data_IF_091439375424
#
_entry.id   IF_091439375424
#
_cell.length_a   1.000
_cell.length_b   1.000
_cell.length_c   1.000
_cell.angle_alpha   90.00
_cell.angle_beta   90.00
_cell.angle_gamma   90.00
#
_symmetry.space_group_name_H-M   'P 1'
#
loop_
_entity.id
_entity.type
_entity.pdbx_description
1 polymer ?
#
# COMPACT_ATOMS: atom_id res chain seq x y z
N UNK A 1 -6.83 -15.87 24.64
CA UNK A 1 -8.15 -15.86 24.34
C UNK A 1 -7.60 -14.82 22.75
N UNK A 2 -7.24 -15.55 21.64
CA UNK A 2 -6.92 -14.76 20.72
C UNK A 2 -8.14 -15.16 19.54
N UNK A 3 -9.14 -14.20 19.16
CA UNK A 3 -10.43 -13.77 18.08
C UNK A 3 -9.56 -14.43 16.85
N UNK A 4 -10.22 -15.62 16.33
CA UNK A 4 -9.54 -15.34 15.31
C UNK A 4 -10.52 -14.55 14.22
N UNK A 5 -9.54 -13.36 14.20
CA UNK A 5 -10.06 -13.09 12.33
C UNK A 5 -10.31 -13.20 11.60
N UNK A 6 -11.70 -13.58 10.84
CA UNK A 6 -11.74 -14.34 9.71
C UNK A 6 -11.28 -13.31 8.39
N UNK A 7 -10.82 -12.28 8.48
CA UNK A 7 -9.86 -11.87 6.93
C UNK A 7 -9.01 -12.83 6.95
N UNK A 8 -8.11 -13.37 7.02
CA UNK A 8 -6.97 -14.79 7.12
C UNK A 8 -7.54 -15.82 5.63
N UNK A 9 -8.77 -16.07 5.78
CA UNK A 9 -9.36 -17.10 5.20
C UNK A 9 -9.86 -17.34 3.73
N UNK A 10 -9.00 -16.66 2.63
CA UNK A 10 -8.89 -16.52 1.64
C UNK A 10 -8.08 -17.46 1.23
N UNK A 11 -8.07 -18.96 0.69
CA UNK A 11 -7.02 -19.89 0.68
C UNK A 11 -5.60 -18.74 0.09
N UNK A 12 -5.01 -18.50 1.13
CA UNK A 12 -3.85 -18.16 0.38
C UNK A 12 -2.85 -19.25 -0.51
N UNK A 13 -2.94 -19.63 -1.89
CA UNK A 13 -2.68 -20.38 -2.39
C UNK A 13 -1.09 -19.91 -2.56
N UNK A 14 -0.43 -20.08 -1.55
CA UNK A 14 1.33 -19.25 -1.53
C UNK A 14 1.79 -19.01 -0.30
N UNK A 15 3.32 -18.73 -0.17
CA UNK A 15 3.79 -18.62 0.92
C UNK A 15 3.43 -16.70 0.99
N UNK A 16 3.41 -16.81 2.27
CA UNK A 16 3.72 -15.01 2.57
C UNK A 16 4.52 -14.30 1.88
N UNK A 17 3.90 -13.27 0.82
CA UNK A 17 4.76 -12.50 -0.20
C UNK A 17 5.97 -11.92 0.49
N UNK A 18 6.79 -11.99 1.77
CA UNK A 18 7.66 -11.16 2.38
C UNK A 18 8.69 -10.57 1.22
N UNK A 19 9.08 -9.80 1.45
CA UNK A 19 10.20 -8.65 1.33
C UNK A 19 11.22 -9.26 1.08
N UNK A 20 12.15 -9.47 0.40
CA UNK A 20 13.96 -9.51 1.18
C UNK A 20 14.30 -8.72 1.45
N UNK A 21 15.55 -8.62 2.40
CA UNK A 21 16.66 -8.17 2.44
C UNK A 21 16.55 -6.83 1.93
N UNK A 22 16.77 -6.80 0.49
CA UNK A 22 16.78 -5.99 -0.81
C UNK A 22 15.45 -4.57 -0.71
N UNK A 23 14.69 -5.80 -1.17
CA UNK A 23 13.04 -4.70 -0.85
C UNK A 23 12.89 -4.22 0.47
N UNK A 24 13.02 -4.61 1.73
CA UNK A 24 12.90 -3.90 2.98
C UNK A 24 13.84 -2.78 3.25
N UNK A 25 15.13 -2.72 2.56
CA UNK A 25 16.03 -2.02 2.43
C UNK A 25 15.59 -0.75 1.80
N UNK A 26 15.23 -1.19 0.65
CA UNK A 26 14.78 -0.11 -0.47
C UNK A 26 13.66 0.66 0.09
N UNK A 27 13.24 0.20 0.35
CA UNK A 27 11.28 0.57 0.97
C UNK A 27 11.90 1.92 2.13
N UNK A 28 12.95 0.91 3.50
CA UNK A 28 13.36 2.24 4.06
C UNK A 28 13.81 3.35 4.09
N UNK A 29 14.44 3.24 2.76
CA UNK A 29 14.93 4.23 1.94
C UNK A 29 14.51 5.15 0.83
N UNK A 30 13.00 4.92 0.60
CA UNK A 30 12.38 5.66 -0.15
C UNK A 30 11.75 7.08 0.42
N UNK A 31 11.69 8.07 -0.58
CA UNK A 31 10.73 8.88 0.29
C UNK A 31 9.69 8.66 0.09
N UNK A 32 8.28 9.17 0.98
CA UNK A 32 6.92 8.68 0.95
C UNK A 32 6.42 8.74 -0.26
N UNK A 33 6.64 10.28 -1.03
CA UNK A 33 6.00 10.24 -2.13
C UNK A 33 6.61 9.25 -2.92
N UNK A 34 7.59 8.27 -3.41
CA UNK A 34 8.24 7.45 -4.08
C UNK A 34 6.78 6.33 -3.45
N UNK A 35 7.03 6.14 -2.39
CA UNK A 35 5.95 5.29 -1.46
C UNK A 35 4.85 4.97 -2.11
N UNK A 36 4.29 6.47 -2.45
CA UNK A 36 2.63 6.19 -2.46
C UNK A 36 2.77 6.11 -4.25
N UNK A 37 3.40 6.74 -4.90
CA UNK A 37 3.59 6.53 -6.80
C UNK A 37 3.63 5.11 -6.57
N UNK A 38 4.66 3.98 -5.89
CA UNK A 38 4.77 2.57 -5.89
C UNK A 38 3.23 1.95 -5.52
N UNK A 39 3.19 2.29 -4.55
CA UNK A 39 2.04 1.32 -3.34
C UNK A 39 0.73 1.64 -4.14
N UNK A 40 0.25 2.60 -4.72
CA UNK A 40 -1.22 3.33 -4.81
C UNK A 40 -2.01 2.64 -6.18
N UNK A 41 -1.07 2.53 -7.10
CA UNK A 41 -1.81 1.82 -8.68
C UNK A 41 -1.70 -0.22 -7.82
N UNK A 42 -0.93 -0.36 -7.26
CA UNK A 42 -0.86 -1.61 -6.46
C UNK A 42 -2.14 -1.71 -5.63
N UNK A 43 -2.45 -0.76 -5.19
CA UNK A 43 -3.52 -0.62 -3.85
C UNK A 43 -4.86 -1.03 -4.75
N UNK A 44 -4.93 0.13 -6.01
CA UNK A 44 -6.49 -0.30 -6.88
C UNK A 44 -6.83 -1.46 -7.45
N UNK A 45 -5.38 -1.83 -7.95
CA UNK A 45 -5.20 -3.16 -8.58
C UNK A 45 -6.01 -4.36 -7.65
N UNK A 46 -5.08 -4.09 -6.54
CA UNK A 46 -5.92 -5.24 -5.50
C UNK A 46 -7.24 -5.19 -4.71
N UNK A 47 -7.60 -3.91 -4.62
CA UNK A 47 -9.11 -3.49 -4.03
C UNK A 47 -9.99 -3.66 -5.41
N UNK A 48 -9.77 -3.57 -6.79
CA UNK A 48 -10.55 -4.22 -8.04
C UNK A 48 -10.52 -5.65 -7.79
N UNK A 49 -9.57 -6.33 -7.87
CA UNK A 49 -9.09 -7.93 -7.56
C UNK A 49 -10.11 -8.26 -6.68
N UNK A 50 -10.15 -7.89 -5.51
CA UNK A 50 -10.72 -8.54 -4.76
C UNK A 50 -12.19 -7.63 -3.98
N UNK A 51 -12.42 -7.17 -4.99
CA UNK A 51 -14.73 -6.63 -5.33
C UNK A 51 -14.04 -5.36 -4.19
N UNK A 52 -13.36 -4.98 -3.19
CA UNK A 52 -13.20 -3.69 -2.28
C UNK A 52 -13.26 -2.29 -2.35
N UNK A 53 -13.08 -2.04 -4.07
CA UNK A 53 -13.47 -0.72 -4.85
C UNK A 53 -14.49 -0.15 -3.95
N UNK A 54 -15.49 0.01 -3.58
CA UNK A 54 -16.42 0.93 -3.34
C UNK A 54 -16.12 1.04 -1.54
N UNK A 55 -15.66 0.17 -1.07
CA UNK A 55 -15.36 -0.21 0.27
C UNK A 55 -13.70 0.71 0.90
N UNK A 56 -13.07 0.44 -0.20
CA UNK A 56 -11.95 0.63 -0.07
C UNK A 56 -11.49 2.51 -0.58
N UNK A 57 -12.51 3.15 -1.12
CA UNK A 57 -12.39 4.13 -1.78
C UNK A 57 -11.98 5.38 -0.98
N UNK A 58 -12.58 5.25 0.14
CA UNK A 58 -11.99 6.48 1.27
C UNK A 58 -10.65 6.08 1.26
N UNK A 59 -10.21 4.77 2.06
CA UNK A 59 -8.43 4.95 2.18
C UNK A 59 -7.71 5.39 0.92
N UNK A 60 -8.25 4.93 -0.25
CA UNK A 60 -7.55 5.11 -1.39
C UNK A 60 -7.95 6.62 -1.79
N UNK A 61 -8.95 7.48 -1.45
CA UNK A 61 -8.86 8.91 -1.43
C UNK A 61 -7.66 9.53 -1.02
N UNK A 62 -7.59 9.26 0.85
CA UNK A 62 -6.83 9.62 1.79
C UNK A 62 -5.25 9.96 1.39
N UNK A 63 -4.71 8.44 0.39
CA UNK A 63 -3.70 8.29 0.17
C UNK A 63 -3.34 8.75 -1.25
N UNK A 64 -4.39 9.41 -2.66
CA UNK A 64 -4.27 10.17 -3.40
C UNK A 64 -4.26 11.42 -2.99
N UNK A 65 -4.64 11.83 -1.91
CA UNK A 65 -4.83 13.37 -1.68
C UNK A 65 -3.36 13.61 -0.70
N UNK A 66 -2.92 12.33 -0.27
CA UNK A 66 -1.50 13.09 0.47
C UNK A 66 -0.59 12.59 -0.72
N UNK A 67 -0.53 11.90 -1.52
CA UNK A 67 0.36 11.82 -2.95
C UNK A 67 0.60 13.54 -3.57
N UNK A 68 -1.10 13.89 -3.78
CA UNK A 68 -0.95 15.33 -4.36
C UNK A 68 -0.46 16.23 -3.67
N UNK A 69 -0.19 16.38 -2.22
CA UNK A 69 0.31 17.79 -1.78
C UNK A 69 1.34 17.06 -1.54
N UNK A 70 1.91 16.31 -1.38
CA UNK A 70 3.55 15.61 -1.44
C UNK A 70 4.22 15.87 -2.69
N UNK A 71 3.51 15.84 -3.68
CA UNK A 71 3.82 15.88 -5.33
C UNK A 71 3.87 17.48 -5.20
N UNK A 72 3.18 18.65 -4.95
CA UNK A 72 2.77 19.66 -5.02
C UNK A 72 3.88 20.95 -4.26
N UNK A 73 4.66 19.89 -3.03
CA UNK A 73 5.33 20.57 -2.14
C UNK A 73 6.80 20.27 -2.65
N UNK A 74 6.54 19.47 -3.26
CA UNK A 74 7.71 18.94 -4.00
C UNK A 74 8.01 20.09 -5.76
N UNK A 75 6.79 20.16 -6.38
CA UNK A 75 6.91 21.20 -7.28
C UNK A 75 7.30 22.90 -7.28
N UNK A 76 7.41 22.89 -5.86
CA UNK A 76 7.61 23.94 -5.44
C UNK A 76 9.20 24.15 -5.22
N UNK A 77 9.22 22.66 -4.63
CA UNK A 77 10.50 23.15 -3.82
C UNK A 77 11.80 22.91 -5.18
N UNK A 78 11.68 22.31 -6.42
CA UNK A 78 13.00 22.40 -7.38
C UNK A 78 11.98 22.08 -8.62
N UNK A 79 12.36 22.22 -9.66
CA UNK A 79 12.40 21.95 -11.38
C UNK A 79 13.27 21.26 -11.29
N UNK A 80 13.95 19.86 -10.82
CA UNK A 80 14.75 18.77 -11.51
C UNK A 80 13.78 17.85 -12.13
N UNK A 81 14.47 17.18 -13.18
CA UNK A 81 13.94 16.47 -14.39
C UNK A 81 14.67 14.81 -13.65
N UNK A 82 13.88 14.31 -12.48
CA UNK A 82 14.36 13.12 -12.57
C UNK A 82 14.25 12.16 -13.56
N UNK A 83 15.77 11.56 -14.35
CA UNK A 83 15.62 11.20 -15.32
C UNK A 83 15.69 9.32 -14.89
N UNK A 84 14.60 9.04 -15.36
CA UNK A 84 14.45 7.93 -15.05
C UNK A 84 14.82 7.01 -16.22
N UNK A 85 16.40 6.50 -16.50
CA UNK A 85 16.63 5.78 -17.64
C UNK A 85 16.70 4.16 -17.28
N UNK A 86 15.72 3.52 -17.89
CA UNK A 86 15.56 1.90 -17.39
C UNK A 86 16.57 1.38 -18.26
N UNK A 87 16.75 0.23 -17.53
CA UNK A 87 16.88 -1.44 -18.15
C UNK A 87 17.91 -1.78 -17.15
N UNK A 88 17.47 -3.30 -16.71
CA UNK A 88 18.33 -4.43 -16.75
C UNK A 88 17.30 -4.79 -15.14
N UNK A 89 16.81 -5.76 -15.07
CA UNK A 89 16.12 -6.70 -13.90
C UNK A 89 16.05 -5.77 -12.88
N UNK A 90 15.51 -4.55 -12.59
CA UNK A 90 15.51 -3.39 -11.52
C UNK A 90 14.71 -3.88 -10.37
N UNK A 91 15.78 -4.11 -9.32
CA UNK A 91 15.22 -3.93 -8.04
C UNK A 91 13.86 -3.71 -7.57
N UNK A 92 13.55 -2.69 -8.00
CA UNK A 92 12.13 -1.75 -7.87
C UNK A 92 11.37 -3.05 -8.90
N UNK A 93 11.61 -3.34 -10.03
CA UNK A 93 10.81 -4.26 -10.63
C UNK A 93 10.69 -5.22 -9.69
N UNK A 94 11.28 -6.23 -9.47
CA UNK A 94 11.31 -7.15 -8.40
C UNK A 94 10.14 -6.82 -7.27
N UNK A 95 10.50 -6.07 -6.56
CA UNK A 95 10.07 -5.40 -5.33
C UNK A 95 8.31 -5.44 -5.57
N UNK A 96 8.46 -4.53 -6.59
CA UNK A 96 6.53 -4.09 -7.60
C UNK A 96 6.29 -5.81 -7.82
N UNK A 97 7.13 -6.38 -8.00
CA UNK A 97 6.39 -7.95 -8.62
C UNK A 97 5.63 -8.68 -7.31
N UNK A 98 6.55 -8.33 -6.14
CA UNK A 98 6.29 -8.86 -4.76
C UNK A 98 5.12 -8.45 -4.18
N UNK A 99 4.86 -6.63 -4.39
CA UNK A 99 3.85 -6.30 -3.68
C UNK A 99 2.93 -6.93 -4.33
N UNK A 100 2.90 -7.44 -5.72
CA UNK A 100 1.08 -7.19 -6.50
C UNK A 100 0.41 -8.83 -5.63
N UNK A 101 2.28 -9.62 -5.24
CA UNK A 101 1.39 -10.69 -4.41
C UNK A 101 0.66 -10.65 -2.96
N UNK A 102 0.77 -9.87 -2.48
CA UNK A 102 0.67 -9.01 -1.54
C UNK A 102 -1.30 -8.87 -1.29
N UNK A 103 -1.84 -9.04 -0.24
CA UNK A 103 -2.80 -8.72 -0.41
C UNK A 103 -3.21 -6.83 0.16
N UNK A 104 -4.36 -6.51 0.12
CA UNK A 104 -4.61 -5.08 0.07
C UNK A 104 -4.64 -4.70 1.77
N UNK A 105 -4.62 -5.41 2.42
CA UNK A 105 -4.27 -4.85 3.93
C UNK A 105 -3.04 -5.14 4.07
N UNK A 106 -2.10 -6.57 3.82
CA UNK A 106 -0.75 -6.37 4.24
C UNK A 106 0.40 -5.26 3.09
N UNK A 107 -0.42 -4.68 2.09
CA UNK A 107 0.05 -3.47 1.34
C UNK A 107 -0.09 -2.47 2.60
N UNK A 108 -1.15 -1.97 2.47
CA UNK A 108 -1.86 -0.64 3.57
C UNK A 108 -1.27 -0.98 4.47
N UNK A 109 -0.60 -1.79 5.43
CA UNK A 109 0.38 -2.36 6.62
C UNK A 109 1.51 -1.87 6.59
N UNK A 110 1.97 -2.62 5.41
CA UNK A 110 3.75 -2.16 4.91
C UNK A 110 3.82 -0.55 4.55
N UNK A 111 2.87 -0.15 3.70
CA UNK A 111 3.00 1.47 3.67
C UNK A 111 2.72 2.58 4.99
N UNK A 112 1.82 2.01 5.84
CA UNK A 112 1.98 2.96 6.92
C UNK A 112 3.04 2.75 7.85
N UNK A 113 3.49 1.34 7.94
CA UNK A 113 4.85 1.22 8.72
C UNK A 113 6.36 1.79 8.17
N UNK A 114 5.91 2.18 7.02
CA UNK A 114 6.97 2.75 6.41
C UNK A 114 6.51 4.34 6.23
N UNK A 115 5.31 4.52 6.68
CA UNK A 115 5.52 6.55 6.58
C UNK A 115 5.07 6.64 8.04
N UNK A 116 5.51 5.64 8.93
CA UNK A 116 4.89 5.92 10.24
C UNK A 116 4.82 7.44 10.95
N UNK A 117 5.90 8.84 10.56
CA UNK A 117 5.75 9.69 10.42
C UNK A 117 4.91 11.33 10.03
N UNK A 118 4.24 10.49 9.06
CA UNK A 118 3.40 11.06 8.16
C UNK A 118 1.55 11.24 8.71
N UNK A 119 1.72 12.57 8.24
CA UNK A 119 0.20 13.16 9.35
C UNK A 119 -1.00 12.24 8.78
N UNK A 120 -0.68 11.57 7.17
CA UNK A 120 -2.13 10.96 7.35
C UNK A 120 -2.26 9.52 7.28
N UNK A 121 -0.95 8.67 7.98
CA UNK A 121 -1.37 7.29 8.69
C UNK A 121 -2.50 7.06 9.65
N UNK A 122 -2.57 7.88 10.69
CA UNK A 122 -3.85 7.73 11.85
C UNK A 122 -5.12 7.54 11.29
N UNK A 123 -5.21 8.46 10.11
CA UNK A 123 -6.39 8.36 9.40
C UNK A 123 -6.98 7.15 8.36
N UNK A 124 -5.83 6.80 7.48
CA UNK A 124 -5.12 5.57 6.81
C UNK A 124 -5.29 4.25 7.48
N UNK A 125 -4.97 4.42 9.31
CA UNK A 125 -4.94 3.04 9.61
C UNK A 125 -6.47 3.01 10.06
N UNK A 126 -7.55 4.36 10.31
CA UNK A 126 -8.64 4.27 10.82
C UNK A 126 -9.26 3.69 10.04
N UNK A 127 -9.56 3.87 8.72
CA UNK A 127 -9.94 3.54 7.74
C UNK A 127 -9.65 2.08 7.18
N UNK A 128 -8.94 1.97 7.45
CA UNK A 128 -8.38 0.29 7.55
C UNK A 128 -9.02 -0.67 8.29
N UNK A 129 -9.11 -0.53 9.69
CA UNK A 129 -9.94 -0.87 10.83
C UNK A 129 -11.61 -0.69 10.51
N UNK A 130 -11.62 0.36 9.96
CA UNK A 130 -12.99 0.47 9.46
C UNK A 130 -13.43 -0.45 8.58
N UNK A 131 -12.40 -0.48 7.50
CA UNK A 131 -12.59 -1.20 5.80
C UNK A 131 -12.66 -3.14 6.75
N UNK A 132 -11.84 -3.37 7.63
CA UNK A 132 -11.90 -4.69 8.12
C UNK A 132 -13.10 -4.96 8.88
N UNK A 133 -13.55 -4.32 9.70
CA UNK A 133 -15.00 -4.06 10.56
C UNK A 133 -16.20 -4.86 9.86
N UNK A 134 -16.49 -3.46 8.60
CA UNK A 134 -17.39 -3.81 7.37
C UNK A 134 -17.45 -5.37 7.14
N UNK A 135 -15.82 -5.82 6.53
CA UNK A 135 -15.62 -6.29 5.66
C UNK A 135 -15.81 -7.73 6.87
N UNK A 136 -15.90 -8.05 7.81
CA UNK A 136 -16.15 -8.99 8.94
C UNK A 136 -17.70 -9.17 8.69
N UNK A 137 -18.63 -8.00 8.77
CA UNK A 137 -19.92 -8.25 8.65
C UNK A 137 -20.44 -8.97 7.89
N UNK A 138 -19.81 -9.10 6.39
CA UNK A 138 -20.76 -9.74 5.11
C UNK A 138 -19.82 -11.10 5.20
N UNK A 139 -19.35 -11.78 5.67
CA UNK A 139 -19.03 -13.29 6.00
C UNK A 139 -19.46 -14.11 6.89
N UNK A 140 -20.61 -13.33 7.36
CA UNK A 140 -21.94 -14.31 8.45
C UNK A 140 -23.31 -14.67 8.26
N UNK A 141 -23.28 -14.49 6.32
CA UNK A 141 -24.95 -14.68 6.02
C UNK A 141 -24.51 -16.36 4.77
#
# INVERSE_FOLDING_TARGET
MGRACGYCHMPHAGPPATLDRTGRTMLRKMSTDRMLDLFLPILYERAEEAGLMMEAAPLLALLAQAEAVLAEAQSQAARRPCATKGSGSDPLEATRSRLRKMTFGELVGLLCRNCEKEAFVPEVTEELLSLRDQCADRVQL
#
